data_IF_836769280763
#
_entry.id   IF_836769280763
#
_cell.length_a   1.000
_cell.length_b   1.000
_cell.length_c   1.000
_cell.angle_alpha   90.00
_cell.angle_beta   90.00
_cell.angle_gamma   90.00
#
_symmetry.space_group_name_H-M   'P 1'
#
loop_
_entity.id
_entity.type
_entity.pdbx_description
1 polymer ?
#
# COMPACT_ATOMS: atom_id res chain seq x y z
N UNK A 1 6.07 36.03 -31.01
CA UNK A 1 4.73 35.18 -30.29
C UNK A 1 5.66 33.50 -29.92
N UNK A 2 6.71 33.49 -29.16
CA UNK A 2 7.77 33.61 -28.65
C UNK A 2 7.16 34.41 -27.27
N UNK A 3 7.47 33.59 -25.83
CA UNK A 3 6.61 33.71 -24.81
C UNK A 3 6.18 32.24 -24.42
N UNK A 4 6.16 31.18 -24.31
CA UNK A 4 6.15 30.30 -22.71
C UNK A 4 6.88 29.16 -22.79
N UNK A 5 8.22 29.17 -22.33
CA UNK A 5 8.61 28.85 -21.79
C UNK A 5 8.08 28.11 -20.30
N UNK A 6 7.45 27.31 -20.25
CA UNK A 6 6.83 26.42 -19.04
C UNK A 6 8.12 25.10 -18.91
N UNK A 7 9.56 25.83 -18.51
CA UNK A 7 10.33 24.78 -18.26
C UNK A 7 9.73 23.29 -17.00
N UNK A 8 9.57 22.99 -18.29
CA UNK A 8 10.16 21.35 -17.44
C UNK A 8 10.72 20.82 -16.33
N UNK A 9 10.31 21.73 -15.32
CA UNK A 9 11.46 21.64 -14.50
C UNK A 9 12.41 20.03 -14.02
N UNK A 10 13.91 19.86 -14.40
CA UNK A 10 14.17 19.60 -14.04
C UNK A 10 14.88 18.95 -12.67
N UNK A 11 13.86 17.71 -12.73
CA UNK A 11 13.40 17.15 -10.70
C UNK A 11 14.51 15.59 -11.48
N UNK A 12 16.00 15.72 -11.81
CA UNK A 12 16.88 14.83 -11.57
C UNK A 12 17.24 14.35 -10.17
N UNK A 13 16.03 13.35 -9.82
CA UNK A 13 16.09 12.47 -8.81
C UNK A 13 16.14 11.20 -9.46
N UNK A 14 17.26 10.68 -9.83
CA UNK A 14 17.71 9.11 -10.10
C UNK A 14 17.24 8.00 -9.53
N UNK A 15 16.16 8.31 -8.81
CA UNK A 15 15.61 7.05 -7.95
C UNK A 15 14.15 6.62 -8.65
N UNK A 16 13.75 5.62 -9.20
CA UNK A 16 12.83 5.50 -10.26
C UNK A 16 11.82 4.42 -8.95
N UNK A 17 11.42 4.95 -8.55
CA UNK A 17 10.02 4.03 -7.53
C UNK A 17 9.68 2.78 -8.38
N UNK A 18 9.02 2.09 -7.49
CA UNK A 18 8.31 0.71 -8.14
C UNK A 18 7.58 0.62 -9.29
N UNK A 19 7.69 0.11 -9.86
CA UNK A 19 6.57 0.12 -11.51
C UNK A 19 5.20 -0.57 -10.73
N UNK A 20 3.98 -0.03 -10.93
CA UNK A 20 3.07 -0.31 -10.32
C UNK A 20 2.71 -2.08 -11.63
N UNK A 21 3.10 -1.90 -12.37
CA UNK A 21 2.70 -2.63 -13.46
C UNK A 21 4.40 -4.33 -13.28
N UNK A 22 4.83 -3.90 -11.85
CA UNK A 22 5.89 -4.78 -12.12
C UNK A 22 5.44 -6.32 -11.59
N UNK A 23 6.04 -7.83 -11.96
CA UNK A 23 5.62 -8.34 -12.01
C UNK A 23 5.44 -8.94 -10.30
N UNK A 24 6.77 -8.79 -9.23
CA UNK A 24 6.71 -8.17 -7.80
C UNK A 24 5.63 -7.87 -7.24
N UNK A 25 4.89 -6.48 -7.62
CA UNK A 25 3.99 -5.84 -6.97
C UNK A 25 2.97 -6.97 -7.33
N UNK A 26 2.67 -7.12 -8.61
CA UNK A 26 1.44 -8.01 -8.47
C UNK A 26 1.00 -8.89 -7.92
N UNK A 27 2.21 -10.01 -7.38
CA UNK A 27 2.75 -10.90 -6.90
C UNK A 27 2.03 -10.52 -5.65
N UNK A 28 2.45 -9.65 -4.79
CA UNK A 28 2.34 -8.66 -3.69
C UNK A 28 0.89 -8.72 -3.37
N UNK A 29 0.45 -8.26 -4.29
CA UNK A 29 -1.15 -7.71 -4.46
C UNK A 29 -2.12 -9.13 -4.30
N UNK A 30 -1.64 -10.33 -5.08
CA UNK A 30 -2.41 -11.21 -5.66
C UNK A 30 -2.83 -11.88 -4.04
N UNK A 31 -0.96 -12.09 -3.34
CA UNK A 31 -0.95 -12.07 -1.67
C UNK A 31 -2.21 -11.38 -0.77
N UNK A 32 -1.89 -10.38 -0.75
CA UNK A 32 -2.87 -9.37 -0.52
C UNK A 32 -4.08 -9.59 -0.62
N UNK A 33 -4.85 -9.99 -1.29
CA UNK A 33 -6.19 -10.41 -1.99
C UNK A 33 -6.61 -11.08 -1.06
N UNK A 34 -5.51 -12.30 -1.15
CA UNK A 34 -6.52 -13.93 -0.74
C UNK A 34 -5.99 -13.53 0.98
N UNK A 35 -4.81 -12.69 1.92
CA UNK A 35 -5.18 -12.46 2.82
C UNK A 35 -6.28 -12.11 3.33
N UNK A 36 -6.29 -10.68 2.79
CA UNK A 36 -7.80 -9.58 2.82
C UNK A 36 -9.30 -10.75 2.99
N UNK A 37 -8.82 -11.98 1.90
CA UNK A 37 -10.42 -12.83 1.68
C UNK A 37 -10.51 -13.59 3.18
N UNK A 38 -9.26 -14.02 3.67
CA UNK A 38 -9.09 -14.87 4.69
C UNK A 38 -9.44 -14.25 6.16
N UNK A 39 -9.43 -12.95 6.51
CA UNK A 39 -9.22 -11.63 7.33
C UNK A 39 -11.01 -11.38 7.47
N UNK A 40 -11.66 -11.50 6.74
CA UNK A 40 -12.70 -11.10 5.61
C UNK A 40 -14.08 -12.12 6.14
N UNK A 41 -13.28 -13.48 6.27
CA UNK A 41 -13.75 -14.73 6.65
C UNK A 41 -14.41 -15.09 8.01
N UNK A 42 -12.64 -14.91 8.36
CA UNK A 42 -12.21 -15.17 9.80
C UNK A 42 -13.21 -14.37 10.71
N UNK A 43 -13.14 -12.95 10.74
CA UNK A 43 -13.19 -11.59 11.44
C UNK A 43 -14.97 -11.86 11.87
N UNK A 44 -15.77 -12.12 11.32
CA UNK A 44 -17.29 -12.71 11.72
C UNK A 44 -17.37 -13.76 12.74
N UNK A 45 -16.52 -14.87 12.18
CA UNK A 45 -16.16 -16.15 12.92
C UNK A 45 -15.77 -15.80 14.13
N UNK A 46 -14.59 -15.49 14.35
CA UNK A 46 -14.03 -15.59 15.61
C UNK A 46 -14.53 -14.59 16.71
N UNK A 47 -15.64 -13.17 15.75
CA UNK A 47 -16.44 -12.10 16.54
C UNK A 47 -17.77 -13.17 16.86
N UNK A 48 -18.52 -13.66 16.29
CA UNK A 48 -19.47 -14.57 16.43
C UNK A 48 -20.07 -15.46 17.57
N UNK A 49 -18.73 -16.42 17.25
CA UNK A 49 -18.72 -17.47 18.43
C UNK A 49 -17.87 -17.50 19.74
N UNK A 50 -16.67 -16.16 19.57
CA UNK A 50 -16.21 -15.94 20.80
C UNK A 50 -14.96 -16.99 20.93
N UNK A 51 -14.41 -17.09 19.75
CA UNK A 51 -13.66 -18.11 19.29
C UNK A 51 -12.49 -18.22 20.51
N UNK A 52 -11.81 -18.58 21.31
CA UNK A 52 -10.75 -17.91 22.39
C UNK A 52 -9.33 -18.23 21.27
N UNK A 53 -8.77 -17.37 20.72
CA UNK A 53 -7.80 -17.64 20.12
C UNK A 53 -6.78 -17.79 20.51
N UNK A 54 -6.43 -19.12 20.21
CA UNK A 54 -5.36 -20.45 20.73
C UNK A 54 -3.57 -19.57 19.84
N UNK A 55 -2.76 -20.15 21.01
CA UNK A 55 -1.98 -19.94 20.55
C UNK A 55 -1.06 -19.40 19.31
N UNK A 56 -1.67 -20.45 18.25
CA UNK A 56 -1.28 -20.46 16.85
C UNK A 56 -1.93 -19.08 16.06
N UNK A 57 -2.80 -18.68 16.47
CA UNK A 57 -3.66 -17.77 15.90
C UNK A 57 -3.00 -16.44 16.31
N UNK A 58 -2.06 -16.52 17.62
CA UNK A 58 -0.93 -15.19 18.07
C UNK A 58 0.43 -14.83 16.58
N UNK A 59 0.73 -15.86 16.28
CA UNK A 59 1.34 -15.90 15.23
C UNK A 59 0.90 -15.69 14.01
N UNK A 60 -0.28 -15.97 13.56
CA UNK A 60 -0.95 -15.51 12.43
C UNK A 60 -1.43 -13.44 12.54
N UNK A 61 -1.87 -13.47 13.74
CA UNK A 61 -2.76 -11.94 13.99
C UNK A 61 -1.01 -11.21 13.69
N UNK A 62 0.49 -11.26 14.59
CA UNK A 62 1.28 -10.68 14.43
C UNK A 62 1.86 -10.57 12.78
N UNK A 63 1.79 -11.97 12.03
CA UNK A 63 2.27 -12.06 10.60
C UNK A 63 1.14 -10.95 10.09
N UNK A 64 0.22 -11.00 9.77
CA UNK A 64 -0.90 -9.96 9.37
C UNK A 64 -0.51 -8.31 9.27
N UNK A 65 -0.20 -8.22 10.86
CA UNK A 65 0.10 -6.71 11.07
C UNK A 65 1.21 -6.52 10.68
N UNK A 66 2.87 -6.96 10.38
CA UNK A 66 3.83 -7.06 9.97
C UNK A 66 3.52 -6.81 8.23
N UNK A 67 2.84 -7.70 7.72
CA UNK A 67 2.38 -7.59 6.41
C UNK A 67 1.77 -6.16 5.83
N UNK A 68 0.52 -6.00 6.63
CA UNK A 68 -0.35 -4.71 6.15
C UNK A 68 0.72 -3.15 6.61
N UNK A 69 1.60 -3.47 7.29
CA UNK A 69 2.75 -2.52 8.29
C UNK A 69 3.64 -2.17 6.70
N UNK A 70 4.01 -3.37 5.97
CA UNK A 70 4.59 -3.31 5.09
C UNK A 70 3.91 -2.85 3.23
N UNK A 71 2.72 -3.18 3.50
CA UNK A 71 1.86 -2.91 2.04
C UNK A 71 1.50 -1.47 2.75
N UNK A 72 1.51 -1.14 3.61
CA UNK A 72 1.52 0.50 3.76
C UNK A 72 2.51 1.39 3.53
N UNK A 73 3.92 0.58 3.94
CA UNK A 73 5.16 1.45 3.23
C UNK A 73 5.43 1.28 1.89
N UNK A 74 4.96 0.10 1.24
CA UNK A 74 4.61 -0.23 -0.34
C UNK A 74 3.83 0.72 -1.05
N UNK A 75 2.88 1.36 -0.28
CA UNK A 75 1.98 2.47 -0.65
C UNK A 75 2.81 3.80 -1.22
N UNK A 76 3.60 4.42 -0.24
CA UNK A 76 4.75 5.40 -0.27
C UNK A 76 6.02 5.09 -1.65
N UNK A 77 6.64 4.17 -2.14
CA UNK A 77 7.07 3.55 -3.13
C UNK A 77 6.87 3.04 -4.06
N UNK A 78 5.12 3.09 -4.19
CA UNK A 78 4.69 2.57 -5.64
C UNK A 78 4.52 3.54 -6.22
N UNK A 79 4.35 3.90 -7.57
CA UNK A 79 4.24 5.09 -8.63
C UNK A 79 2.92 4.85 -8.98
N UNK A 80 2.42 5.66 -9.01
CA UNK A 80 0.98 5.89 -9.79
C UNK A 80 0.47 6.63 -11.07
N UNK A 81 -0.72 5.81 -11.69
CA UNK A 81 -0.67 6.38 -12.91
C UNK A 81 -1.36 7.63 -13.21
N UNK A 82 -1.12 8.22 -14.07
CA UNK A 82 -1.22 9.85 -14.75
C UNK A 82 -1.64 10.03 -16.07
N UNK A 83 -2.51 10.86 -16.47
CA UNK A 83 -3.31 10.86 -17.74
C UNK A 83 -1.74 11.04 -19.06
N UNK A 84 -0.96 11.31 -18.39
CA UNK A 84 0.51 11.60 -19.38
C UNK A 84 1.60 10.00 -19.22
N UNK A 85 1.22 9.26 -18.47
CA UNK A 85 2.31 8.11 -17.98
C UNK A 85 2.34 7.75 -16.83
N UNK A 86 3.10 7.33 -16.15
CA UNK A 86 3.35 6.91 -14.39
C UNK A 86 4.56 7.65 -14.23
N UNK A 87 3.98 8.16 -13.05
CA UNK A 87 4.83 8.96 -12.35
C UNK A 87 5.61 8.33 -10.97
N UNK A 88 6.97 8.22 -11.49
CA UNK A 88 7.41 7.44 -10.32
C UNK A 88 8.55 8.41 -9.30
N UNK A 89 8.37 9.51 -9.26
CA UNK A 89 9.03 10.31 -8.48
C UNK A 89 8.64 10.14 -6.74
N UNK A 90 9.64 9.42 -5.99
CA UNK A 90 8.93 9.06 -4.44
C UNK A 90 8.25 10.27 -3.70
N UNK A 91 8.97 11.52 -3.99
CA UNK A 91 8.82 12.99 -3.34
C UNK A 91 7.01 12.60 -3.35
N UNK A 92 6.60 13.22 -5.06
CA UNK A 92 5.23 13.58 -5.64
C UNK A 92 4.60 12.07 -5.20
N UNK A 93 4.79 10.90 -5.17
CA UNK A 93 4.15 9.41 -4.83
C UNK A 93 3.81 9.35 -3.46
N UNK A 94 4.58 9.94 -2.35
CA UNK A 94 4.17 9.88 -1.39
C UNK A 94 3.33 10.91 -1.05
N UNK A 95 3.58 12.06 -1.24
CA UNK A 95 3.02 13.53 -1.51
C UNK A 95 1.16 12.88 -2.11
N UNK A 96 1.12 12.14 -2.60
CA UNK A 96 0.22 11.76 -3.56
C UNK A 96 -0.60 10.85 -2.73
N UNK A 97 0.14 9.54 -1.84
CA UNK A 97 -0.11 8.63 -0.98
C UNK A 97 -1.31 9.28 -0.16
N UNK A 98 -0.27 9.83 0.69
CA UNK A 98 -0.62 10.88 2.36
C UNK A 98 -2.09 11.68 2.00
N UNK A 99 -2.09 11.69 0.76
CA UNK A 99 -3.54 12.89 0.47
C UNK A 99 -5.01 11.79 0.41
N UNK A 100 -4.57 10.23 -0.15
CA UNK A 100 -5.80 9.91 -0.98
C UNK A 100 -6.15 8.46 0.03
N UNK A 101 -5.19 7.51 -0.01
CA UNK A 101 -5.22 6.58 1.11
C UNK A 101 -4.36 5.98 2.03
N UNK A 102 -3.34 6.63 2.17
CA UNK A 102 -2.83 6.64 3.89
C UNK A 102 -3.66 6.53 4.90
N UNK A 103 -4.49 7.57 4.91
CA UNK A 103 -5.27 7.52 6.34
C UNK A 103 -6.27 6.91 6.64
N UNK A 104 -6.94 5.84 5.48
CA UNK A 104 -7.34 4.87 5.51
C UNK A 104 -6.46 3.34 6.28
N UNK A 105 -5.21 3.72 5.33
CA UNK A 105 -4.97 2.09 5.91
C UNK A 105 -4.12 2.54 6.80
N UNK A 106 -3.72 3.35 7.29
CA UNK A 106 -2.77 3.71 8.48
C UNK A 106 -3.85 3.59 10.03
N UNK A 107 -5.17 4.48 9.87
CA UNK A 107 -6.82 3.42 10.82
C UNK A 107 -6.62 1.72 10.76
N UNK A 108 -6.44 1.03 9.68
CA UNK A 108 -6.60 -0.14 9.39
C UNK A 108 -5.31 -0.96 10.11
N UNK A 109 -4.21 -0.70 9.87
CA UNK A 109 -2.75 -1.12 10.58
C UNK A 109 -2.92 -0.63 12.32
N UNK A 110 -3.22 0.56 12.52
CA UNK A 110 -3.56 1.27 13.98
C UNK A 110 -4.23 0.16 14.65
N UNK A 111 -5.54 -0.13 13.92
CA UNK A 111 -6.55 -1.01 14.92
C UNK A 111 -6.19 -2.47 15.25
N UNK A 112 -5.43 -3.16 13.89
CA UNK A 112 -4.60 -3.92 14.45
C UNK A 112 -3.80 -4.03 15.29
N UNK A 113 -2.99 -2.99 16.17
CA UNK A 113 -2.52 -2.92 16.95
C UNK A 113 -2.95 -3.63 18.81
#
# INVERSE_FOLDING_TARGET
REHMHAAVRGSSKSWRGLDPVGWQLVCFHMISVALLCVDLSLFPIVVAWDIKLSENFRYYTIFCVLFWTVDLVLGFVTGYEIDSGVELELSRTATHYLRTRFALDFVVVLCDW
#
